data_IF_445152203372
#
_entry.id   IF_445152203372
#
_cell.length_a   1.000
_cell.length_b   1.000
_cell.length_c   1.000
_cell.angle_alpha   90.00
_cell.angle_beta   90.00
_cell.angle_gamma   90.00
#
_symmetry.space_group_name_H-M   'P 1'
#
loop_
_entity.id
_entity.type
_entity.pdbx_description
1 polymer ?
#
# COMPACT_ATOMS: atom_id res chain seq x y z
N UNK A 1 -24.24 -17.46 50.99
CA UNK A 1 -23.70 -16.09 50.86
C UNK A 1 -24.15 -14.90 51.15
N UNK A 2 -24.87 -14.62 52.43
CA UNK A 2 -25.91 -13.56 52.38
C UNK A 2 -25.38 -12.05 52.42
N UNK A 3 -24.08 -12.20 52.66
CA UNK A 3 -23.39 -10.60 52.14
C UNK A 3 -23.65 -9.83 50.51
N UNK A 4 -23.82 -9.36 50.48
CA UNK A 4 -23.82 -9.00 48.34
C UNK A 4 -22.32 -8.20 48.52
N UNK A 5 -21.14 -7.98 49.27
CA UNK A 5 -20.04 -7.34 48.64
C UNK A 5 -19.18 -7.70 48.21
N UNK A 6 -18.96 -7.18 47.02
CA UNK A 6 -18.24 -7.87 45.59
C UNK A 6 -16.91 -7.76 46.04
N UNK A 7 -15.99 -7.32 46.99
CA UNK A 7 -14.86 -7.55 46.87
C UNK A 7 -14.62 -8.85 47.82
N UNK A 8 -15.19 -8.73 48.82
CA UNK A 8 -15.61 -10.24 49.96
C UNK A 8 -15.59 -11.92 49.18
N UNK A 9 -16.93 -11.06 47.73
CA UNK A 9 -17.00 -12.59 46.86
C UNK A 9 -15.59 -12.90 46.15
N UNK A 10 -15.18 -11.78 45.88
CA UNK A 10 -14.19 -12.49 44.67
C UNK A 10 -12.49 -12.68 45.67
N UNK A 11 -12.70 -12.11 46.84
CA UNK A 11 -11.75 -13.13 47.62
C UNK A 11 -12.04 -14.18 47.74
N UNK A 12 -12.86 -14.52 48.37
CA UNK A 12 -13.43 -16.10 48.58
C UNK A 12 -13.52 -16.98 47.43
N UNK A 13 -13.82 -16.07 46.11
CA UNK A 13 -13.46 -17.04 44.70
C UNK A 13 -11.99 -16.51 44.70
N UNK A 14 -10.92 -16.27 44.93
CA UNK A 14 -9.50 -15.98 44.50
C UNK A 14 -8.97 -17.28 45.49
N UNK A 15 -9.59 -17.36 46.36
CA UNK A 15 -9.24 -18.04 48.06
C UNK A 15 -9.46 -19.26 47.25
N UNK A 16 -10.58 -19.56 46.96
CA UNK A 16 -10.89 -21.08 46.31
C UNK A 16 -10.25 -21.97 45.10
N UNK A 17 -9.61 -20.60 44.60
CA UNK A 17 -8.66 -21.28 43.31
C UNK A 17 -7.47 -21.07 43.56
N UNK A 18 -6.88 -20.75 44.60
CA UNK A 18 -4.99 -20.90 45.06
C UNK A 18 -5.12 -21.86 45.93
N UNK A 19 -4.80 -23.18 45.06
CA UNK A 19 -4.84 -24.26 45.79
C UNK A 19 -3.12 -24.24 46.66
N UNK A 20 -2.49 -23.37 46.89
CA UNK A 20 -1.12 -22.96 47.40
C UNK A 20 -1.30 -22.42 48.75
N UNK A 21 -1.82 -21.56 48.63
CA UNK A 21 -2.21 -20.18 49.53
C UNK A 21 -1.21 -19.09 49.70
N UNK A 22 -0.43 -19.38 48.44
CA UNK A 22 0.34 -18.42 48.29
C UNK A 22 -0.03 -16.74 47.82
N UNK A 23 -1.24 -16.62 47.16
CA UNK A 23 -1.82 -15.48 47.13
C UNK A 23 -1.34 -15.03 45.13
N UNK A 24 -1.56 -16.38 44.75
CA UNK A 24 -0.84 -16.04 43.51
C UNK A 24 -1.70 -17.38 42.39
N UNK A 25 -2.21 -17.28 41.38
CA UNK A 25 -2.94 -18.27 40.77
C UNK A 25 -1.79 -18.54 39.23
N UNK A 26 -1.83 -19.95 39.03
CA UNK A 26 -1.05 -20.58 38.13
C UNK A 26 -1.65 -20.58 36.71
N UNK A 27 -1.20 -21.21 35.99
CA UNK A 27 -2.20 -20.89 34.73
C UNK A 27 -2.80 -22.84 34.75
N UNK A 28 -2.20 -23.44 35.43
CA UNK A 28 -2.78 -25.22 35.90
C UNK A 28 -3.71 -24.96 37.04
N UNK A 29 -4.19 -24.00 37.84
CA UNK A 29 -5.07 -23.70 38.69
C UNK A 29 -6.47 -22.88 38.33
N UNK A 30 -6.13 -21.64 37.33
CA UNK A 30 -6.89 -20.76 36.52
C UNK A 30 -7.43 -21.92 35.45
N UNK A 31 -6.86 -23.08 34.69
CA UNK A 31 -7.77 -24.07 33.94
C UNK A 31 -8.12 -25.05 34.84
N UNK A 32 -8.08 -25.40 36.02
CA UNK A 32 -9.04 -26.36 36.92
C UNK A 32 -10.58 -25.80 37.47
N UNK A 33 -10.11 -24.09 37.64
CA UNK A 33 -11.29 -23.28 38.39
C UNK A 33 -12.20 -23.41 36.89
N UNK A 34 -11.64 -23.25 35.81
CA UNK A 34 -12.91 -23.33 34.18
C UNK A 34 -13.06 -24.83 33.90
N UNK A 35 -12.16 -25.80 34.52
CA UNK A 35 -13.31 -27.34 34.24
C UNK A 35 -14.09 -27.13 35.31
N UNK A 36 -13.82 -26.91 36.27
CA UNK A 36 -14.97 -27.00 37.33
C UNK A 36 -16.21 -26.25 36.98
N UNK A 37 -15.87 -24.79 36.62
CA UNK A 37 -16.96 -24.29 36.28
C UNK A 37 -17.43 -24.28 35.30
N UNK A 38 -16.98 -25.17 33.77
CA UNK A 38 -17.51 -25.91 32.81
C UNK A 38 -18.36 -27.07 33.24
N UNK A 39 -17.76 -27.81 33.97
CA UNK A 39 -18.67 -28.75 34.33
C UNK A 39 -19.67 -28.83 35.82
N UNK A 40 -19.83 -27.75 36.08
CA UNK A 40 -21.05 -26.85 37.07
C UNK A 40 -22.23 -26.72 36.00
N UNK A 41 -21.91 -25.71 35.04
CA UNK A 41 -22.46 -25.51 33.67
C UNK A 41 -23.07 -26.31 32.88
N UNK A 42 -22.91 -27.36 32.86
CA UNK A 42 -23.20 -28.61 31.50
C UNK A 42 -22.24 -28.29 30.59
N UNK A 43 -21.24 -27.51 30.31
CA UNK A 43 -20.91 -26.75 29.08
C UNK A 43 -19.40 -28.20 28.80
N UNK A 44 -19.73 -29.04 28.15
CA UNK A 44 -19.13 -29.62 27.34
C UNK A 44 -17.52 -29.50 26.68
N UNK A 45 -18.30 -28.77 25.56
CA UNK A 45 -17.04 -27.75 24.67
C UNK A 45 -16.13 -26.82 25.34
N UNK A 46 -16.20 -26.32 26.29
CA UNK A 46 -15.73 -25.45 27.11
C UNK A 46 -14.49 -26.25 27.71
N UNK A 47 -15.06 -27.51 28.57
CA UNK A 47 -14.09 -28.37 28.94
C UNK A 47 -13.11 -29.02 28.13
N UNK A 48 -13.28 -29.02 27.02
CA UNK A 48 -12.84 -29.87 26.11
C UNK A 48 -11.36 -28.76 25.61
N UNK A 49 -11.69 -27.47 25.80
CA UNK A 49 -10.70 -26.11 25.63
C UNK A 49 -9.72 -25.81 26.41
N UNK A 50 -10.24 -26.06 27.80
CA UNK A 50 -10.08 -25.07 29.12
C UNK A 50 -8.56 -25.19 29.08
N UNK A 51 -7.62 -25.58 28.53
CA UNK A 51 -5.92 -25.40 28.97
C UNK A 51 -5.66 -24.66 27.79
N UNK A 52 -6.81 -23.71 26.44
CA UNK A 52 -6.28 -23.32 25.51
C UNK A 52 -7.16 -21.56 25.96
N UNK A 53 -8.35 -21.63 27.18
CA UNK A 53 -8.76 -20.25 27.18
C UNK A 53 -7.90 -20.35 28.97
N UNK A 54 -7.60 -20.98 29.66
CA UNK A 54 -6.39 -20.88 30.57
C UNK A 54 -5.31 -19.67 29.61
N UNK A 55 -4.81 -20.53 29.06
CA UNK A 55 -3.15 -20.11 28.19
C UNK A 55 -3.79 -18.42 27.79
N UNK A 56 -5.12 -18.28 27.08
CA UNK A 56 -5.26 -16.82 26.98
C UNK A 56 -5.99 -16.00 27.63
N UNK A 57 -6.37 -16.39 28.91
CA UNK A 57 -6.41 -15.98 30.27
C UNK A 57 -5.06 -15.27 31.04
N UNK A 58 -4.32 -16.56 30.88
CA UNK A 58 -2.68 -16.06 31.43
C UNK A 58 -2.02 -14.60 30.48
N UNK A 59 -2.44 -14.96 29.25
CA UNK A 59 -1.37 -13.45 27.80
C UNK A 59 -2.39 -12.28 28.74
N UNK A 60 -3.82 -12.86 28.60
CA UNK A 60 -4.62 -11.18 29.15
C UNK A 60 -4.18 -10.80 30.43
N UNK A 61 -4.42 -11.70 31.55
CA UNK A 61 -4.10 -10.97 32.90
C UNK A 61 -2.03 -11.45 33.52
N UNK A 62 -1.39 -11.69 32.79
CA UNK A 62 0.10 -11.71 32.63
C UNK A 62 0.99 -11.49 31.72
N UNK A 63 1.61 -10.14 31.85
CA UNK A 63 1.81 -9.28 30.52
C UNK A 63 2.88 -9.57 30.39
N UNK A 64 3.81 -9.89 31.77
CA UNK A 64 5.01 -10.06 32.26
C UNK A 64 5.69 -11.46 31.90
N UNK A 65 4.87 -12.42 31.61
CA UNK A 65 4.79 -13.85 31.65
C UNK A 65 5.64 -14.51 32.83
N UNK A 66 5.18 -14.03 33.80
CA UNK A 66 5.54 -14.47 35.29
C UNK A 66 5.01 -15.84 35.46
N UNK A 67 4.13 -16.32 35.33
CA UNK A 67 3.27 -17.83 35.24
C UNK A 67 2.04 -17.79 35.65
N UNK A 68 2.02 -16.45 36.72
CA UNK A 68 0.62 -16.38 37.73
C UNK A 68 0.39 -15.07 37.67
N UNK A 69 -1.29 -15.00 38.61
CA UNK A 69 -2.19 -14.15 37.97
C UNK A 69 -2.29 -13.70 39.43
N UNK A 70 -2.01 -12.24 40.25
CA UNK A 70 -1.93 -11.90 41.42
C UNK A 70 -3.61 -11.08 41.63
N UNK A 71 -4.18 -11.92 42.81
CA UNK A 71 -5.84 -10.69 43.33
C UNK A 71 -5.97 -9.61 42.00
N UNK A 72 -5.15 -8.32 42.29
CA UNK A 72 -5.67 -7.32 41.70
C UNK A 72 -5.52 -7.46 40.27
N UNK A 73 -4.93 -8.71 39.51
CA UNK A 73 -5.07 -8.39 38.48
C UNK A 73 -6.42 -9.31 37.77
N UNK A 74 -6.75 -9.93 38.48
CA UNK A 74 -8.21 -11.18 38.40
C UNK A 74 -9.13 -9.80 38.54
N UNK A 75 -8.91 -9.02 39.80
CA UNK A 75 -9.89 -7.88 39.89
C UNK A 75 -10.18 -6.48 38.34
N UNK A 76 -9.09 -6.54 38.26
CA UNK A 76 -9.33 -5.80 36.69
C UNK A 76 -9.82 -6.79 35.58
N UNK A 77 -9.90 -7.55 35.51
CA UNK A 77 -11.46 -8.60 34.24
C UNK A 77 -12.59 -8.63 34.99
N UNK A 78 -12.45 -8.75 36.22
CA UNK A 78 -14.21 -8.93 36.46
C UNK A 78 -14.69 -7.88 36.30
N UNK A 79 -13.87 -6.64 37.48
CA UNK A 79 -14.46 -5.45 36.82
C UNK A 79 -15.04 -4.92 35.52
N UNK A 80 -13.67 -5.34 34.76
CA UNK A 80 -14.34 -4.96 33.25
C UNK A 80 -15.47 -5.55 32.65
N UNK A 81 -15.71 -6.84 33.00
CA UNK A 81 -17.04 -7.35 32.35
C UNK A 81 -18.15 -7.56 33.56
N UNK A 82 -17.91 -6.98 34.78
CA UNK A 82 -19.33 -7.19 35.37
C UNK A 82 -20.19 -5.68 34.69
N UNK A 83 -20.23 -4.53 34.45
CA UNK A 83 -20.77 -3.45 34.43
C UNK A 83 -21.34 -2.83 33.42
N UNK A 84 -21.93 -3.15 32.92
CA UNK A 84 -22.96 -2.09 31.94
C UNK A 84 -23.61 -1.09 33.22
N UNK A 85 -23.57 -0.06 33.15
CA UNK A 85 -24.39 1.18 33.90
C UNK A 85 -23.96 1.79 35.05
N UNK A 86 -22.80 2.49 35.34
CA UNK A 86 -23.36 3.69 36.24
C UNK A 86 -21.76 4.42 35.84
N UNK A 87 -21.48 5.60 35.26
CA UNK A 87 -20.84 6.65 35.10
C UNK A 87 -20.39 7.54 36.75
N UNK A 88 -19.13 7.23 36.74
CA UNK A 88 -18.36 7.48 38.31
C UNK A 88 -17.07 7.97 37.95
N UNK A 89 -16.23 9.41 38.40
CA UNK A 89 -15.11 9.69 37.47
C UNK A 89 -14.23 8.85 38.55
N UNK A 90 -14.25 8.75 39.48
CA UNK A 90 -13.60 8.03 40.52
C UNK A 90 -13.49 6.66 40.14
N UNK A 91 -14.39 6.02 39.40
CA UNK A 91 -14.29 4.73 38.45
C UNK A 91 -13.29 4.77 37.66
N UNK A 92 -13.16 5.89 36.51
CA UNK A 92 -12.18 5.93 35.31
C UNK A 92 -10.93 6.37 35.52
N UNK A 93 -10.85 7.11 36.62
CA UNK A 93 -9.16 7.37 36.88
C UNK A 93 -9.52 5.77 38.07
N UNK A 94 -9.39 5.12 38.56
CA UNK A 94 -9.41 3.78 39.10
C UNK A 94 -8.58 2.93 38.16
N UNK A 95 -9.61 2.72 36.51
CA UNK A 95 -9.47 2.00 35.52
C UNK A 95 -8.21 2.56 34.80
N UNK A 96 -8.03 3.71 34.90
CA UNK A 96 -6.72 3.73 33.79
C UNK A 96 -5.61 4.29 34.88
N UNK A 97 -5.80 3.89 36.18
CA UNK A 97 -4.10 3.54 36.77
C UNK A 97 -3.54 2.21 37.17
N UNK A 98 -5.41 1.01 37.01
CA UNK A 98 -4.81 -0.29 36.77
C UNK A 98 -4.44 -0.73 35.43
N UNK A 99 -5.05 -0.26 34.29
CA UNK A 99 -4.90 -0.15 33.46
C UNK A 99 -3.54 -0.04 32.88
N UNK A 100 -3.03 1.18 33.37
CA UNK A 100 -1.19 1.50 33.35
C UNK A 100 -0.50 0.48 34.02
N UNK A 101 -0.80 -0.32 35.43
CA UNK A 101 -0.04 -1.44 35.72
C UNK A 101 -0.30 -2.71 35.05
N UNK A 102 -1.13 -2.68 34.31
CA UNK A 102 -1.41 -3.71 33.11
C UNK A 102 -0.58 -3.85 32.18
N UNK A 103 0.54 -2.67 31.88
CA UNK A 103 1.43 -2.18 30.74
C UNK A 103 3.08 -3.08 31.09
N UNK A 104 3.29 -4.05 30.22
CA UNK A 104 4.49 -4.73 30.16
C UNK A 104 5.65 -4.18 30.94
N UNK A 105 6.51 -4.62 31.58
CA UNK A 105 7.56 -4.02 32.32
C UNK A 105 8.53 -3.28 30.97
N UNK A 106 8.37 -3.94 30.31
CA UNK A 106 9.48 -4.09 28.47
C UNK A 106 8.84 -2.12 28.03
N UNK A 107 7.50 -2.13 28.35
CA UNK A 107 7.31 -0.49 28.09
C UNK A 107 7.19 0.75 28.92
N UNK A 108 7.62 0.58 30.42
CA UNK A 108 7.48 1.10 31.19
C UNK A 108 8.64 2.27 31.31
N UNK A 109 10.06 1.65 30.88
CA UNK A 109 10.96 2.94 30.57
C UNK A 109 10.74 3.68 29.31
N UNK A 110 10.58 5.30 29.08
CA UNK A 110 10.46 5.68 27.79
C UNK A 110 11.89 5.15 26.71
N UNK A 111 13.06 5.25 26.94
CA UNK A 111 14.01 4.32 26.16
C UNK A 111 13.51 2.79 25.65
N UNK A 112 13.13 2.06 26.68
CA UNK A 112 12.94 0.52 26.55
C UNK A 112 12.14 0.53 25.74
N UNK A 113 11.03 1.58 25.30
CA UNK A 113 9.39 1.83 24.87
C UNK A 113 9.89 2.04 23.62
N UNK A 114 10.34 2.81 23.42
CA UNK A 114 11.00 3.55 22.25
C UNK A 114 12.05 2.58 21.51
N UNK A 115 12.53 1.36 21.97
CA UNK A 115 13.41 0.47 21.53
C UNK A 115 12.61 -0.74 21.37
N UNK A 116 11.89 -1.00 22.30
CA UNK A 116 10.45 -2.23 21.78
C UNK A 116 9.83 -1.72 20.79
N UNK A 117 9.02 -1.18 20.79
CA UNK A 117 8.27 -0.19 19.85
C UNK A 117 8.71 -0.20 18.31
N UNK A 118 10.49 0.59 18.45
CA UNK A 118 10.91 0.19 16.88
C UNK A 118 11.51 -1.19 16.51
N UNK A 119 11.93 -2.04 17.59
CA UNK A 119 11.94 -3.58 17.26
C UNK A 119 10.56 -4.25 16.44
N UNK A 120 10.06 -4.25 17.19
CA UNK A 120 8.06 -4.21 17.22
C UNK A 120 7.63 -4.14 15.58
N UNK A 121 7.90 -2.85 15.16
CA UNK A 121 7.58 -2.42 14.09
C UNK A 121 8.54 -2.59 12.59
N UNK A 122 9.66 -2.94 13.20
CA UNK A 122 10.79 -3.59 12.18
C UNK A 122 10.46 -5.10 11.71
N UNK A 123 10.10 -5.52 12.92
CA UNK A 123 9.65 -7.06 13.27
C UNK A 123 8.72 -7.50 11.82
N UNK A 124 8.02 -6.74 12.31
CA UNK A 124 6.55 -6.44 11.48
C UNK A 124 6.48 -5.84 9.91
N UNK A 125 7.24 -5.19 9.69
CA UNK A 125 7.52 -4.70 8.77
C UNK A 125 8.49 -5.03 7.69
N UNK A 126 9.30 -5.69 8.32
CA UNK A 126 10.71 -5.93 7.70
C UNK A 126 10.91 -6.16 6.39
N UNK A 127 10.21 -6.86 5.48
CA UNK A 127 9.87 -6.80 3.97
C UNK A 127 9.58 -5.42 3.40
N UNK A 128 8.67 -5.28 4.07
CA UNK A 128 8.40 -3.67 3.38
C UNK A 128 10.08 -2.82 3.56
N UNK A 129 10.77 -3.01 4.66
CA UNK A 129 11.82 -1.83 4.85
C UNK A 129 13.16 -2.57 3.68
N UNK A 130 12.71 -3.84 3.85
CA UNK A 130 14.16 -4.73 2.53
C UNK A 130 13.69 -4.38 1.58
N UNK A 131 12.37 -4.28 0.90
CA UNK A 131 11.81 -3.94 -0.80
C UNK A 131 12.60 -2.54 -0.74
N UNK A 132 11.83 -1.34 -0.11
CA UNK A 132 12.10 -0.19 0.28
C UNK A 132 13.63 -0.12 -0.23
N UNK A 133 14.30 -0.51 0.83
CA UNK A 133 16.05 0.05 0.34
C UNK A 133 16.66 -0.73 -0.73
N UNK A 134 16.29 -1.88 -0.81
CA UNK A 134 16.84 -2.29 -2.60
C UNK A 134 16.41 -1.64 -3.45
N UNK A 135 14.95 -1.08 -3.64
CA UNK A 135 14.60 -0.29 -4.55
C UNK A 135 15.06 1.07 -4.43
N UNK A 136 15.61 1.39 -3.58
CA UNK A 136 16.15 2.77 -2.91
C UNK A 136 17.51 2.84 -3.49
N UNK A 137 18.47 1.96 -3.05
CA UNK A 137 19.84 1.82 -3.26
C UNK A 137 20.32 1.80 -4.97
N UNK A 138 19.21 0.64 -5.67
CA UNK A 138 19.27 0.53 -7.30
C UNK A 138 19.06 2.13 -7.70
N UNK A 139 18.36 3.04 -7.20
CA UNK A 139 17.93 4.14 -7.44
C UNK A 139 19.20 5.29 -7.74
N UNK A 140 19.71 5.25 -5.68
CA UNK A 140 21.17 6.27 -6.34
C UNK A 140 22.41 5.56 -6.94
N UNK A 141 22.62 4.37 -6.56
CA UNK A 141 23.95 3.52 -7.77
C UNK A 141 23.20 4.01 -9.31
N UNK A 142 22.07 3.87 -9.47
CA UNK A 142 21.93 3.93 -11.38
C UNK A 142 22.03 6.05 -11.02
N UNK A 143 21.80 6.36 -10.55
CA UNK A 143 21.74 8.29 -9.89
C UNK A 143 23.83 8.47 -10.31
N UNK A 144 24.47 7.89 -8.93
CA UNK A 144 25.72 8.26 -9.44
C UNK A 144 26.28 7.69 -10.28
N UNK A 145 26.08 6.25 -10.99
CA UNK A 145 26.82 5.63 -12.29
C UNK A 145 26.65 6.61 -13.34
N UNK A 146 25.24 6.63 -13.80
CA UNK A 146 25.36 7.96 -14.74
C UNK A 146 25.51 9.36 -14.87
N UNK A 147 25.97 9.94 -13.36
CA UNK A 147 26.49 11.10 -13.10
C UNK A 147 27.74 11.33 -13.31
N UNK A 148 28.31 10.29 -12.80
CA UNK A 148 30.03 10.02 -12.96
C UNK A 148 30.31 9.68 -15.03
N UNK A 149 29.26 8.79 -15.48
CA UNK A 149 29.25 8.73 -17.20
C UNK A 149 29.49 10.13 -17.24
N UNK A 150 28.67 11.13 -17.24
CA UNK A 150 28.20 12.23 -17.85
C UNK A 150 29.21 13.18 -17.65
N UNK A 151 30.03 13.40 -16.00
CA UNK A 151 31.06 14.05 -15.94
C UNK A 151 32.21 14.23 -16.98
N UNK A 152 32.72 13.05 -17.55
CA UNK A 152 33.65 12.42 -18.21
C UNK A 152 33.57 12.83 -20.41
N UNK A 153 32.20 13.21 -19.91
CA UNK A 153 31.62 13.78 -21.41
C UNK A 153 31.56 15.19 -21.90
N UNK A 154 32.25 15.11 -23.15
CA UNK A 154 32.73 16.74 -23.50
C UNK A 154 31.11 18.15 -23.49
N UNK A 155 29.95 17.05 -23.27
CA UNK A 155 28.64 17.85 -22.80
C UNK A 155 28.63 18.17 -21.16
N UNK A 156 29.86 18.05 -20.19
CA UNK A 156 29.81 18.84 -19.66
C UNK A 156 30.85 20.11 -18.61
N UNK A 157 31.78 20.25 -20.34
CA UNK A 157 32.61 21.21 -20.48
C UNK A 157 31.94 22.34 -20.58
N UNK A 158 30.72 22.54 -21.32
CA UNK A 158 29.83 23.58 -21.47
C UNK A 158 28.43 23.22 -19.92
N UNK A 159 27.70 22.48 -20.22
CA UNK A 159 27.00 22.66 -19.28
C UNK A 159 26.94 22.14 -17.56
N UNK A 160 28.07 22.12 -16.90
CA UNK A 160 28.45 21.48 -16.07
C UNK A 160 27.73 20.42 -15.16
N UNK A 161 27.57 20.34 -13.64
CA UNK A 161 27.24 19.49 -13.06
C UNK A 161 25.95 19.39 -13.41
N UNK A 162 25.45 20.38 -14.11
CA UNK A 162 23.39 20.11 -14.35
C UNK A 162 23.32 19.69 -15.32
N UNK A 163 24.04 19.20 -16.48
CA UNK A 163 24.03 17.98 -17.13
C UNK A 163 23.64 16.45 -16.57
N UNK A 164 24.74 16.39 -15.12
CA UNK A 164 24.85 15.39 -15.04
C UNK A 164 23.86 15.15 -13.57
N UNK A 165 23.28 16.02 -13.22
CA UNK A 165 21.76 15.93 -12.51
C UNK A 165 21.06 15.78 -13.34
N UNK A 166 20.44 16.20 -14.37
CA UNK A 166 19.59 16.34 -15.38
C UNK A 166 19.70 14.53 -16.00
N UNK A 167 20.84 14.05 -16.58
CA UNK A 167 20.90 12.75 -16.79
C UNK A 167 20.86 11.91 -15.55
N UNK A 168 21.39 11.93 -14.70
CA UNK A 168 20.84 11.58 -13.73
C UNK A 168 19.84 10.85 -13.09
N UNK A 169 18.96 11.82 -12.69
CA UNK A 169 17.14 12.10 -12.75
C UNK A 169 16.73 11.55 -14.00
N UNK A 170 17.22 11.46 -15.20
CA UNK A 170 16.65 10.74 -16.14
C UNK A 170 17.02 8.92 -16.03
N UNK A 171 18.21 8.88 -15.08
CA UNK A 171 18.08 7.21 -15.34
C UNK A 171 17.40 6.76 -14.34
N UNK A 172 17.40 7.30 -13.24
CA UNK A 172 16.05 6.70 -12.04
C UNK A 172 14.86 6.73 -12.98
N UNK A 173 14.84 7.76 -13.45
CA UNK A 173 12.97 8.11 -14.19
C UNK A 173 12.75 6.56 -14.99
N UNK A 174 13.76 6.51 -15.69
CA UNK A 174 13.57 4.75 -16.64
C UNK A 174 13.47 4.12 -15.87
N UNK A 175 14.55 3.58 -14.70
CA UNK A 175 14.20 2.75 -13.83
C UNK A 175 12.46 2.44 -13.40
N UNK A 176 12.70 3.67 -12.84
CA UNK A 176 10.77 3.46 -12.12
C UNK A 176 9.54 3.73 -12.97
N UNK A 177 9.77 4.13 -14.42
CA UNK A 177 8.41 4.14 -15.38
C UNK A 177 8.63 2.57 -15.71
N UNK A 178 9.77 1.74 -15.77
CA UNK A 178 9.69 0.16 -15.70
C UNK A 178 9.15 -0.36 -14.75
N UNK A 179 9.22 0.10 -13.50
CA UNK A 179 8.95 -0.54 -12.60
C UNK A 179 7.61 -0.63 -11.89
N UNK A 180 6.95 0.37 -12.48
CA UNK A 180 5.85 1.56 -11.89
C UNK A 180 4.30 0.47 -12.42
N UNK A 181 4.66 -0.29 -13.85
CA UNK A 181 3.86 -1.29 -14.22
C UNK A 181 3.73 -2.83 -13.74
N UNK A 182 5.10 -3.30 -12.69
CA UNK A 182 4.91 -4.07 -12.03
C UNK A 182 3.93 -4.49 -10.77
N UNK A 183 3.66 -3.44 -10.12
CA UNK A 183 2.76 -3.89 -8.81
C UNK A 183 1.05 -3.72 -9.30
N UNK A 184 1.19 -3.03 -10.61
CA UNK A 184 -0.40 -3.56 -10.95
C UNK A 184 -1.10 -4.56 -12.09
N UNK A 185 0.22 -5.37 -12.28
CA UNK A 185 -0.09 -6.81 -12.33
C UNK A 185 -0.49 -7.91 -11.76
N UNK A 186 -2.02 -7.06 -10.98
CA UNK A 186 -2.55 -7.69 -10.06
C UNK A 186 -2.64 -9.81 -10.18
N UNK A 187 -2.96 -10.31 -11.54
CA UNK A 187 -3.14 -11.72 -11.48
C UNK A 187 -1.74 -12.15 -11.22
N UNK A 188 -0.85 -11.40 -11.97
CA UNK A 188 0.86 -12.32 -11.57
C UNK A 188 1.08 -12.43 -10.41
N UNK A 189 0.82 -10.60 -9.70
CA UNK A 189 0.83 -10.77 -8.02
C UNK A 189 0.84 -11.82 -7.51
N UNK A 190 -0.83 -12.56 -7.37
CA UNK A 190 -1.62 -13.26 -6.94
C UNK A 190 -0.86 -14.36 -7.03
N UNK A 191 -0.42 -14.70 -8.12
CA UNK A 191 0.11 -16.05 -8.73
C UNK A 191 1.31 -16.26 -7.70
N UNK A 192 2.54 -15.29 -7.87
CA UNK A 192 3.25 -15.18 -7.16
C UNK A 192 3.46 -15.35 -6.08
N UNK A 193 2.12 -14.59 -4.98
CA UNK A 193 1.43 -14.80 -3.44
C UNK A 193 1.39 -16.02 -3.18
N UNK A 194 1.45 -16.64 -4.09
CA UNK A 194 1.28 -18.15 -3.67
C UNK A 194 2.34 -19.24 -3.61
N UNK A 195 3.90 -18.81 -3.88
CA UNK A 195 5.09 -19.17 -4.38
C UNK A 195 5.63 -18.78 -2.65
N UNK A 196 6.73 -19.53 -2.74
CA UNK A 196 7.92 -19.14 -1.81
C UNK A 196 8.54 -17.82 -1.80
N UNK A 197 7.74 -17.07 -2.96
CA UNK A 197 8.77 -15.58 -2.84
C UNK A 197 7.53 -14.88 -2.18
N UNK A 198 6.49 -15.37 -1.65
CA UNK A 198 6.00 -14.38 -0.51
C UNK A 198 6.54 -13.88 0.91
N UNK A 199 7.60 -15.28 1.27
CA UNK A 199 8.25 -14.89 2.62
C UNK A 199 9.31 -13.77 2.26
N UNK A 200 9.95 -13.28 0.77
CA UNK A 200 10.60 -12.05 1.18
C UNK A 200 9.93 -10.72 0.64
N UNK A 201 9.10 -10.98 -0.64
CA UNK A 201 8.76 -9.90 -1.09
C UNK A 201 6.94 -9.75 -0.74
N UNK A 202 6.49 -8.35 0.11
CA UNK A 202 5.09 -7.92 0.26
C UNK A 202 4.38 -8.06 -0.75
N UNK A 203 3.89 -8.71 -1.87
CA UNK A 203 2.96 -8.80 -2.68
C UNK A 203 1.73 -8.07 -2.18
N UNK A 204 1.09 -8.03 -1.12
CA UNK A 204 -0.32 -7.48 -0.79
C UNK A 204 -0.35 -5.74 -0.64
N UNK A 205 0.94 -5.44 -0.77
CA UNK A 205 1.29 -3.96 -0.22
C UNK A 205 1.51 -3.11 -1.63
N UNK A 206 0.87 -4.08 -2.75
CA UNK A 206 1.33 -3.59 -4.44
C UNK A 206 0.76 -2.49 -5.02
N UNK A 207 -0.04 -2.15 -4.24
CA UNK A 207 -0.74 -0.38 -4.72
C UNK A 207 0.16 0.29 -3.70
N UNK A 208 0.26 0.39 -2.36
CA UNK A 208 1.36 1.28 -1.68
C UNK A 208 2.49 1.76 -2.54
N UNK A 209 3.14 0.45 -3.04
CA UNK A 209 4.47 0.28 -2.69
C UNK A 209 4.46 0.74 -4.82
N UNK A 210 3.43 1.11 -5.80
CA UNK A 210 2.88 1.96 -7.04
C UNK A 210 2.74 3.12 -6.53
N UNK A 211 2.16 3.79 -5.30
CA UNK A 211 2.15 4.83 -5.16
C UNK A 211 3.58 5.55 -4.60
N UNK A 212 4.72 4.46 -4.04
CA UNK A 212 5.68 5.17 -3.72
C UNK A 212 6.62 5.46 -4.73
N UNK A 213 6.76 4.78 -5.99
CA UNK A 213 7.10 5.17 -7.04
C UNK A 213 6.84 5.70 -8.01
N UNK A 214 5.08 5.84 -7.94
CA UNK A 214 5.19 6.90 -8.83
C UNK A 214 5.43 8.66 -7.34
N UNK A 215 5.39 8.45 -6.80
CA UNK A 215 6.29 10.27 -6.01
C UNK A 215 8.05 10.01 -6.57
N UNK A 216 8.46 9.27 -6.76
CA UNK A 216 9.52 8.74 -7.46
C UNK A 216 9.91 9.72 -8.51
N UNK A 217 8.56 9.07 -9.25
CA UNK A 217 8.59 9.40 -10.46
C UNK A 217 8.48 11.02 -10.53
N UNK A 218 8.01 11.50 -9.87
CA UNK A 218 7.17 12.95 -9.61
C UNK A 218 8.70 14.18 -9.46
N UNK A 219 9.01 13.30 -8.55
CA UNK A 219 10.84 13.57 -7.69
C UNK A 219 11.42 13.71 -9.07
N UNK A 220 12.04 12.26 -9.35
CA UNK A 220 12.79 12.74 -10.78
C UNK A 220 12.24 13.65 -12.01
N UNK A 221 11.00 13.29 -12.24
CA UNK A 221 10.81 14.23 -13.59
C UNK A 221 10.92 15.82 -12.78
N UNK A 222 10.57 15.93 -11.85
CA UNK A 222 10.97 17.76 -11.20
C UNK A 222 13.09 18.19 -11.46
N UNK A 223 13.28 17.83 -11.08
CA UNK A 223 14.54 17.83 -11.20
C UNK A 223 15.56 17.22 -12.29
N UNK A 224 14.71 16.10 -12.88
CA UNK A 224 15.23 16.30 -14.46
C UNK A 224 14.70 17.78 -15.56
N UNK A 225 13.72 17.90 -15.28
CA UNK A 225 12.85 19.47 -15.78
C UNK A 225 13.54 20.29 -15.61
N UNK A 226 14.02 21.00 -14.43
CA UNK A 226 14.27 21.92 -13.57
C UNK A 226 15.72 21.79 -13.73
N UNK A 227 16.54 21.08 -14.25
CA UNK A 227 17.96 20.87 -13.99
C UNK A 227 17.94 21.23 -15.98
N UNK A 228 17.28 21.03 -16.76
CA UNK A 228 17.23 21.13 -18.22
C UNK A 228 17.18 22.43 -18.44
N UNK A 229 15.91 23.39 -17.37
CA UNK A 229 15.24 24.67 -17.90
C UNK A 229 15.79 25.62 -17.05
N UNK A 230 16.24 25.65 -15.82
CA UNK A 230 16.68 26.55 -15.23
C UNK A 230 18.29 26.17 -15.41
N UNK A 231 19.31 25.68 -15.72
CA UNK A 231 20.50 25.56 -15.74
C UNK A 231 21.07 25.10 -17.20
N UNK A 232 20.99 23.78 -17.55
CA UNK A 232 21.47 23.23 -18.81
C UNK A 232 21.15 24.27 -19.93
N UNK A 233 19.91 24.81 -20.13
CA UNK A 233 19.52 25.63 -21.48
C UNK A 233 20.61 27.25 -20.99
N UNK A 234 20.12 27.53 -19.90
CA UNK A 234 21.00 29.11 -19.49
C UNK A 234 22.82 28.81 -19.79
N UNK A 235 23.43 27.66 -19.43
CA UNK A 235 24.60 27.72 -19.44
C UNK A 235 24.45 27.56 -21.00
N UNK A 236 24.01 27.11 -21.84
CA UNK A 236 24.47 26.35 -23.18
C UNK A 236 23.94 27.95 -24.13
N UNK A 237 23.13 28.48 -23.71
CA UNK A 237 23.03 30.02 -24.75
C UNK A 237 24.04 30.86 -23.82
N UNK A 238 24.42 30.88 -23.06
CA UNK A 238 25.53 32.00 -22.89
C UNK A 238 27.17 31.30 -22.88
N UNK A 239 27.16 30.00 -22.92
CA UNK A 239 29.25 29.51 -23.28
C UNK A 239 28.94 30.57 -24.74
N UNK A 240 30.60 30.94 -24.54
CA UNK A 240 31.39 31.16 -25.67
C UNK A 240 30.98 30.64 -26.83
N UNK A 241 31.01 30.97 -27.78
CA UNK A 241 30.64 30.54 -29.33
C UNK A 241 31.58 29.61 -29.85
N UNK A 242 32.64 29.77 -29.38
CA UNK A 242 34.10 28.98 -29.73
C UNK A 242 34.11 27.61 -29.12
N UNK A 243 34.09 27.58 -27.78
CA UNK A 243 33.53 26.45 -26.92
C UNK A 243 32.48 25.72 -27.44
N UNK A 244 31.04 26.33 -27.79
CA UNK A 244 30.53 25.36 -27.83
C UNK A 244 30.23 25.27 -29.31
N UNK A 245 30.96 25.63 -30.46
CA UNK A 245 30.67 24.99 -31.97
C UNK A 245 32.00 23.40 -31.96
N UNK A 246 33.02 23.97 -31.07
CA UNK A 246 33.69 22.86 -30.54
C UNK A 246 33.23 21.67 -30.26
N UNK A 247 32.58 21.78 -29.00
CA UNK A 247 32.19 21.07 -28.27
C UNK A 247 30.73 19.99 -28.83
N UNK A 248 29.66 21.25 -29.04
CA UNK A 248 28.20 20.64 -28.98
C UNK A 248 28.12 21.40 -30.33
N UNK A 249 29.02 21.97 -31.26
CA UNK A 249 28.25 22.26 -32.98
C UNK A 249 27.80 21.36 -33.63
N UNK A 250 28.75 20.12 -33.77
CA UNK A 250 28.10 18.85 -34.35
C UNK A 250 26.50 18.37 -33.91
N UNK A 251 26.48 18.68 -33.07
CA UNK A 251 24.89 18.23 -32.11
C UNK A 251 23.71 19.60 -32.72
N UNK A 252 23.68 19.98 -33.27
CA UNK A 252 23.61 21.54 -33.33
C UNK A 252 23.54 22.42 -34.73
N UNK A 253 24.07 21.49 -35.72
CA UNK A 253 24.35 21.97 -37.16
C UNK A 253 25.36 22.96 -37.37
N UNK A 254 26.25 23.71 -36.17
CA UNK A 254 27.02 24.19 -35.83
C UNK A 254 26.54 25.70 -35.87
N UNK A 255 24.81 25.66 -35.00
CA UNK A 255 24.08 26.79 -34.92
C UNK A 255 24.24 26.88 -33.22
N UNK A 256 24.55 28.34 -32.48
CA UNK A 256 23.98 28.02 -31.00
C UNK A 256 22.57 27.91 -30.88
N UNK A 257 21.53 27.89 -30.12
CA UNK A 257 20.43 27.63 -29.89
C UNK A 257 20.12 28.91 -28.93
N UNK A 258 19.21 29.65 -29.22
CA UNK A 258 18.09 30.47 -28.52
C UNK A 258 17.58 29.72 -27.43
N UNK A 259 17.31 30.46 -26.19
CA UNK A 259 16.01 29.44 -25.15
C UNK A 259 14.98 29.32 -25.66
N UNK A 260 13.93 29.98 -26.95
CA UNK A 260 12.53 29.96 -27.36
C UNK A 260 13.31 28.49 -27.96
N UNK A 261 14.37 28.22 -28.95
CA UNK A 261 14.31 27.36 -29.95
C UNK A 261 14.79 25.76 -29.23
N UNK A 262 15.32 26.26 -27.90
CA UNK A 262 15.59 24.82 -26.84
C UNK A 262 13.93 24.16 -26.79
N UNK A 263 13.15 24.95 -25.84
CA UNK A 263 11.97 25.08 -25.70
C UNK A 263 11.53 23.96 -26.83
N UNK A 264 11.52 24.98 -28.35
CA UNK A 264 10.46 24.59 -29.24
C UNK A 264 11.38 23.28 -29.98
N UNK A 265 12.44 22.54 -29.25
CA UNK A 265 13.23 21.69 -29.54
C UNK A 265 12.28 20.00 -29.50
N UNK A 266 12.37 19.29 -30.46
CA UNK A 266 12.01 17.73 -30.11
C UNK A 266 11.94 17.70 -28.68
N UNK A 267 12.88 17.41 -28.03
CA UNK A 267 13.00 17.06 -26.56
C UNK A 267 12.50 18.15 -25.57
N UNK A 268 12.45 19.51 -26.00
CA UNK A 268 11.42 20.59 -25.44
C UNK A 268 9.73 20.22 -25.53
N UNK A 269 9.83 19.75 -26.86
CA UNK A 269 8.05 20.17 -27.21
C UNK A 269 7.79 18.40 -26.52
N UNK A 270 8.11 17.60 -26.60
CA UNK A 270 8.01 16.11 -25.91
C UNK A 270 7.96 15.86 -24.50
N UNK A 271 9.02 16.75 -23.71
CA UNK A 271 9.22 16.80 -22.45
C UNK A 271 7.53 17.73 -21.80
N UNK A 272 7.67 19.18 -22.10
CA UNK A 272 6.20 19.98 -22.04
C UNK A 272 5.16 18.80 -22.17
N UNK A 273 4.54 18.39 -23.06
CA UNK A 273 3.41 17.39 -23.06
C UNK A 273 3.95 16.44 -22.01
N UNK A 274 4.50 15.88 -21.89
CA UNK A 274 4.58 14.46 -20.74
C UNK A 274 5.07 15.23 -19.12
N UNK A 275 4.99 16.13 -19.16
CA UNK A 275 4.43 17.15 -17.89
C UNK A 275 3.38 17.09 -17.77
N UNK A 276 2.76 17.89 -18.62
CA UNK A 276 1.49 18.29 -18.89
C UNK A 276 0.72 16.99 -18.48
N UNK A 277 1.09 16.01 -18.97
CA UNK A 277 0.03 14.99 -19.31
C UNK A 277 0.50 14.28 -17.39
N UNK A 278 1.57 14.22 -17.32
CA UNK A 278 1.94 13.90 -15.83
C UNK A 278 0.82 14.63 -14.59
N UNK A 279 0.60 16.05 -14.82
CA UNK A 279 0.35 16.91 -13.76
C UNK A 279 -1.38 16.53 -13.52
N UNK A 280 -1.31 16.50 -14.78
CA UNK A 280 -2.74 16.13 -14.85
C UNK A 280 -3.32 14.78 -13.99
N UNK A 281 -2.37 13.62 -14.97
CA UNK A 281 -3.01 12.40 -14.43
C UNK A 281 -2.55 12.00 -12.61
N UNK A 282 -1.75 12.68 -12.33
CA UNK A 282 -1.10 12.50 -10.57
C UNK A 282 -2.28 13.83 -9.83
N UNK A 283 -2.56 14.53 -10.28
CA UNK A 283 -3.55 15.80 -9.77
C UNK A 283 -4.78 14.75 -9.25
N UNK A 284 -5.09 13.95 -10.26
CA UNK A 284 -6.57 13.54 -10.71
C UNK A 284 -6.40 11.61 -9.61
N UNK A 285 -5.06 11.13 -9.60
CA UNK A 285 -4.79 9.91 -8.65
C UNK A 285 -5.00 10.11 -7.44
N UNK A 286 -4.31 11.92 -6.91
CA UNK A 286 -4.44 12.38 -5.45
C UNK A 286 -5.63 11.97 -4.85
N UNK A 287 -5.87 11.34 -3.44
CA UNK A 287 -6.79 10.73 -2.73
C UNK A 287 -8.14 12.30 -2.36
N UNK A 288 -7.68 12.88 -2.65
CA UNK A 288 -9.07 14.17 -1.99
C UNK A 288 -9.52 14.20 -3.81
N UNK A 289 -8.85 14.28 -4.76
CA UNK A 289 -9.74 14.45 -6.09
C UNK A 289 -10.26 12.93 -6.60
N UNK A 290 -9.95 11.63 -6.42
CA UNK A 290 -10.06 10.29 -6.43
C UNK A 290 -11.44 10.24 -5.67
N UNK A 291 -11.61 10.83 -4.78
CA UNK A 291 -12.59 10.32 -3.54
C UNK A 291 -13.67 11.29 -3.39
N UNK A 292 -13.96 12.42 -4.64
CA UNK A 292 -14.50 13.68 -4.55
C UNK A 292 -14.46 14.58 -3.48
N UNK A 293 -13.49 14.61 -2.50
CA UNK A 293 -13.34 15.23 -1.16
C UNK A 293 -13.14 16.66 -1.54
N UNK A 294 -12.47 17.08 -2.64
CA UNK A 294 -12.97 18.31 -3.14
C UNK A 294 -13.94 18.69 -4.15
N UNK A 295 -15.10 19.29 -3.76
CA UNK A 295 -16.10 19.74 -4.56
C UNK A 295 -15.66 20.93 -5.52
N UNK A 296 -14.75 21.03 -6.93
CA UNK A 296 -14.89 21.78 -8.06
C UNK A 296 -16.47 22.25 -8.55
N UNK A 297 -16.45 23.43 -8.41
CA UNK A 297 -17.34 24.65 -9.19
C UNK A 297 -17.95 23.79 -10.59
N UNK A 298 -19.41 24.04 -11.11
CA UNK A 298 -19.43 24.20 -12.30
C UNK A 298 -18.36 25.04 -13.04
N UNK A 299 -17.80 24.65 -14.39
CA UNK A 299 -18.02 23.42 -15.53
C UNK A 299 -17.12 22.01 -14.12
N UNK A 300 -16.58 22.20 -13.82
CA UNK A 300 -15.25 21.61 -13.61
C UNK A 300 -15.70 20.10 -12.33
N UNK A 301 -16.61 20.14 -12.23
CA UNK A 301 -16.95 19.23 -11.33
C UNK A 301 -16.62 17.44 -11.59
N UNK A 302 -16.98 17.51 -13.29
CA UNK A 302 -16.84 16.22 -13.79
C UNK A 302 -14.93 16.10 -13.57
N UNK A 303 -13.91 16.79 -13.27
CA UNK A 303 -12.73 16.89 -13.05
C UNK A 303 -12.32 16.00 -11.57
N UNK A 304 -13.69 15.88 -10.91
CA UNK A 304 -13.35 15.31 -9.62
C UNK A 304 -13.84 13.71 -9.56
N UNK A 305 -13.37 12.09 -8.68
CA UNK A 305 -14.24 11.35 -8.95
C UNK A 305 -13.24 10.38 -9.19
N UNK A 306 -13.88 9.07 -9.20
CA UNK A 306 -13.05 7.72 -9.77
C UNK A 306 -13.02 7.80 -11.55
N UNK A 307 -14.41 8.50 -12.09
CA UNK A 307 -14.06 8.40 -13.47
C UNK A 307 -12.85 9.32 -13.76
N UNK A 308 -12.89 10.11 -13.50
CA UNK A 308 -11.76 11.49 -13.89
C UNK A 308 -10.45 10.51 -13.85
N UNK A 309 -10.43 10.03 -12.41
CA UNK A 309 -8.99 9.45 -12.08
C UNK A 309 -8.84 8.23 -13.03
N UNK A 310 -9.48 7.52 -13.61
CA UNK A 310 -9.54 6.34 -14.71
C UNK A 310 -9.06 6.85 -15.76
N UNK A 311 -10.10 7.81 -16.34
CA UNK A 311 -9.62 8.05 -18.15
C UNK A 311 -8.33 9.15 -18.18
N UNK A 312 -7.77 9.99 -16.80
CA UNK A 312 -6.71 11.00 -16.39
C UNK A 312 -5.39 9.35 -16.98
N UNK A 313 -5.62 8.44 -16.00
CA UNK A 313 -4.97 7.35 -15.85
C UNK A 313 -4.29 6.22 -17.12
N UNK A 314 -5.19 6.47 -18.27
CA UNK A 314 -5.50 5.81 -19.37
C UNK A 314 -4.87 6.45 -20.42
N UNK A 315 -4.86 8.19 -20.57
CA UNK A 315 -3.49 9.33 -20.84
C UNK A 315 -2.40 8.19 -20.61
N UNK A 316 -1.93 7.92 -19.86
CA UNK A 316 -0.43 7.25 -19.49
C UNK A 316 -0.07 6.54 -20.31
N UNK A 317 -0.46 5.35 -21.02
CA UNK A 317 0.18 4.52 -22.47
C UNK A 317 0.20 5.75 -23.46
N UNK A 318 0.04 6.74 -23.98
CA UNK A 318 0.34 7.64 -24.56
C UNK A 318 1.48 8.75 -23.83
N UNK A 319 1.95 8.59 -22.47
CA UNK A 319 2.86 9.16 -21.99
C UNK A 319 4.71 8.33 -21.67
N UNK A 320 4.13 6.90 -22.00
CA UNK A 320 4.89 5.82 -22.39
C UNK A 320 5.32 6.04 -24.23
N UNK A 321 4.57 6.69 -24.79
CA UNK A 321 5.29 6.53 -26.12
C UNK A 321 6.19 7.76 -25.96
N UNK A 322 5.75 9.09 -25.74
CA UNK A 322 6.60 9.72 -25.24
C UNK A 322 8.32 9.83 -24.91
N UNK A 323 7.95 8.84 -23.77
CA UNK A 323 8.89 8.80 -22.95
C UNK A 323 10.31 7.93 -24.05
N UNK A 324 9.27 7.14 -24.64
CA UNK A 324 10.35 6.45 -25.80
C UNK A 324 10.99 7.36 -26.73
N UNK A 325 9.74 8.30 -27.70
CA UNK A 325 9.85 9.23 -28.94
C UNK A 325 11.01 10.47 -27.88
N UNK A 326 10.86 10.63 -26.65
CA UNK A 326 11.65 11.47 -26.32
C UNK A 326 13.77 11.74 -26.40
N UNK A 327 14.05 10.93 -26.03
CA UNK A 327 14.84 10.28 -26.34
C UNK A 327 15.98 10.08 -27.78
N UNK A 328 15.24 9.97 -28.48
CA UNK A 328 15.34 9.33 -29.87
C UNK A 328 15.60 10.64 -30.60
N UNK A 329 15.04 11.65 -30.28
CA UNK A 329 15.82 12.62 -30.90
C UNK A 329 17.25 13.43 -30.58
N UNK A 330 17.66 12.97 -29.47
CA UNK A 330 19.23 13.04 -28.66
C UNK A 330 19.92 12.21 -29.35
N UNK A 331 19.77 11.18 -29.50
CA UNK A 331 20.45 10.00 -29.59
C UNK A 331 20.35 9.26 -31.38
N UNK A 332 21.11 9.78 -32.55
CA UNK A 332 20.88 9.00 -33.67
C UNK A 332 21.14 7.69 -33.70
N UNK A 333 21.85 6.83 -33.20
CA UNK A 333 22.35 5.22 -33.24
C UNK A 333 20.88 4.33 -31.85
N UNK A 334 20.81 3.60 -32.46
CA UNK A 334 19.20 2.97 -31.61
C UNK A 334 19.46 1.91 -30.57
N UNK A 335 20.60 1.71 -30.36
CA UNK A 335 21.66 0.57 -29.65
C UNK A 335 21.74 1.67 -27.90
N UNK A 336 22.37 3.09 -28.28
CA UNK A 336 22.35 3.95 -27.42
C UNK A 336 21.50 4.46 -26.42
N UNK A 337 20.14 3.83 -27.23
CA UNK A 337 18.95 4.66 -26.62
C UNK A 337 18.33 3.52 -25.30
N UNK A 338 19.03 3.81 -24.22
CA UNK A 338 18.58 2.84 -22.92
C UNK A 338 17.09 2.88 -22.76
N UNK A 339 16.44 4.36 -22.91
CA UNK A 339 14.99 4.13 -22.56
C UNK A 339 14.07 2.93 -22.97
N UNK A 340 14.15 2.44 -24.18
CA UNK A 340 13.43 1.36 -24.69
C UNK A 340 13.83 -0.05 -24.25
N UNK A 341 15.04 -0.12 -24.05
CA UNK A 341 15.68 -1.42 -23.06
C UNK A 341 15.10 -1.91 -21.50
N UNK A 342 15.13 -0.59 -20.81
CA UNK A 342 13.93 -0.54 -19.92
C UNK A 342 12.92 -0.78 -19.92
N UNK A 343 11.87 -0.23 -20.88
CA UNK A 343 10.48 -0.42 -20.63
C UNK A 343 9.70 -1.78 -21.37
N UNK A 344 10.78 -2.52 -22.04
CA UNK A 344 10.18 -3.02 -23.12
C UNK A 344 9.89 -4.63 -22.18
N UNK A 345 10.46 -4.88 -21.56
CA UNK A 345 10.53 -6.66 -20.86
C UNK A 345 9.04 -6.20 -19.71
N UNK A 346 9.13 -5.02 -19.21
CA UNK A 346 7.87 -4.95 -17.91
C UNK A 346 6.53 -4.04 -18.62
N UNK A 347 6.56 -3.89 -20.13
CA UNK A 347 5.53 -3.40 -20.83
C UNK A 347 5.06 -4.21 -21.48
N UNK A 348 5.82 -5.15 -22.01
CA UNK A 348 5.83 -6.72 -22.77
C UNK A 348 4.36 -7.21 -21.93
N UNK A 349 5.14 -7.45 -20.81
CA UNK A 349 4.41 -8.21 -19.10
C UNK A 349 3.68 -7.59 -19.30
N UNK A 350 3.18 -6.77 -18.47
CA UNK A 350 1.86 -5.56 -18.41
C UNK A 350 0.89 -5.83 -19.92
N UNK A 351 1.30 -5.81 -21.00
CA UNK A 351 0.35 -5.92 -21.97
C UNK A 351 -0.61 -7.40 -21.83
N UNK A 352 0.57 -8.43 -22.14
CA UNK A 352 0.52 -9.94 -21.97
C UNK A 352 -0.58 -10.03 -20.31
N UNK A 353 -0.52 -9.90 -19.43
CA UNK A 353 -1.34 -9.54 -18.53
C UNK A 353 -2.83 -9.38 -18.93
N UNK A 354 -3.01 -8.01 -19.56
CA UNK A 354 -4.35 -7.19 -20.17
C UNK A 354 -4.74 -8.07 -21.18
N UNK A 355 -4.18 -8.77 -22.05
CA UNK A 355 -4.74 -9.35 -22.94
C UNK A 355 -4.70 -10.51 -22.66
N UNK A 356 -4.62 -11.09 -21.70
CA UNK A 356 -4.99 -12.66 -20.72
C UNK A 356 -6.10 -12.07 -20.12
N UNK A 357 -6.33 -11.16 -19.50
CA UNK A 357 -7.93 -10.21 -18.59
C UNK A 357 -8.91 -9.78 -20.29
N UNK A 358 -8.60 -9.49 -20.47
CA UNK A 358 -9.51 -9.59 -21.71
C UNK A 358 -10.11 -10.54 -22.45
N UNK A 359 -9.28 -11.93 -22.50
CA UNK A 359 -9.32 -13.32 -22.92
C UNK A 359 -10.61 -13.58 -22.12
N UNK A 360 -10.01 -13.55 -20.71
CA UNK A 360 -10.99 -14.28 -19.77
C UNK A 360 -12.75 -13.63 -19.63
N UNK A 361 -12.50 -12.30 -20.02
CA UNK A 361 -13.71 -11.40 -19.84
C UNK A 361 -14.86 -11.56 -20.58
N UNK A 362 -14.12 -12.52 -22.33
CA UNK A 362 -14.73 -12.73 -22.92
C UNK A 362 -15.95 -14.41 -22.67
N UNK A 363 -14.72 -15.01 -21.81
CA UNK A 363 -15.21 -16.46 -21.25
C UNK A 363 -15.68 -16.44 -20.36
N UNK A 364 -16.42 -15.53 -18.93
CA UNK A 364 -16.71 -15.57 -17.92
C UNK A 364 -18.04 -14.45 -17.47
N UNK A 365 -18.85 -14.36 -18.93
CA UNK A 365 -19.92 -12.83 -18.69
C UNK A 365 -20.80 -13.98 -17.72
N UNK A 366 -21.61 -13.47 -16.64
CA UNK A 366 -22.90 -14.36 -15.86
C UNK A 366 -23.82 -13.33 -16.37
N UNK A 367 -25.41 -14.09 -16.12
CA UNK A 367 -26.19 -13.39 -15.87
C UNK A 367 -26.93 -12.87 -14.53
N UNK A 368 -27.43 -12.04 -14.38
CA UNK A 368 -27.59 -11.62 -13.11
C UNK A 368 -29.33 -12.09 -12.61
N UNK A 369 -29.30 -13.22 -11.44
CA UNK A 369 -30.51 -13.68 -11.27
C UNK A 369 -31.20 -12.94 -10.66
N UNK A 370 -30.73 -12.24 -9.73
CA UNK A 370 -31.49 -11.22 -8.12
C UNK A 370 -30.53 -10.23 -7.93
N UNK A 371 -31.40 -8.94 -8.09
CA UNK A 371 -30.89 -7.96 -7.37
C UNK A 371 -30.96 -7.27 -6.23
N UNK A 372 -31.40 -6.90 -5.20
CA UNK A 372 -32.10 -6.62 -3.91
C UNK A 372 -31.42 -5.37 -3.35
N UNK A 373 -31.77 -3.95 -3.26
CA UNK A 373 -31.21 -2.78 -2.40
C UNK A 373 -31.46 -3.31 -0.71
N UNK A 374 -30.91 -3.09 0.48
CA UNK A 374 -30.89 -3.38 1.80
C UNK A 374 -30.83 -2.09 2.35
N UNK A 375 -31.25 -2.25 3.93
CA UNK A 375 -31.36 -1.06 4.57
C UNK A 375 -30.10 -0.62 4.69
N UNK A 376 -29.27 0.92 4.96
CA UNK A 376 -28.25 1.00 4.50
C UNK A 376 -27.16 1.20 3.66
N UNK A 377 -28.12 1.63 2.61
CA UNK A 377 -27.53 2.15 1.25
C UNK A 377 -26.33 0.51 0.42
N UNK A 378 -26.75 -0.34 1.02
CA UNK A 378 -26.16 -1.89 0.47
C UNK A 378 -26.60 -2.38 -0.93
N UNK A 379 -26.28 -2.75 -1.74
CA UNK A 379 -26.95 -3.08 -3.47
C UNK A 379 -26.46 -4.92 -2.94
N UNK A 380 -26.84 -6.02 -2.85
CA UNK A 380 -26.81 -7.04 -3.04
C UNK A 380 -27.53 -7.32 -4.82
N UNK A 381 -26.19 -8.22 -5.13
CA UNK A 381 -26.61 -8.99 -6.63
C UNK A 381 -26.16 -10.37 -6.14
N UNK A 382 -27.19 -11.03 -7.28
CA UNK A 382 -26.93 -12.77 -7.33
C UNK A 382 -26.33 -12.81 -8.21
N UNK A 383 -25.63 -13.57 -9.27
CA UNK A 383 -25.67 -14.20 -10.19
C UNK A 383 -25.21 -15.53 -11.01
N UNK A 384 -25.07 -16.16 -11.68
CA UNK A 384 -25.32 -17.68 -11.64
C UNK A 384 -23.89 -17.84 -12.08
N UNK A 385 -23.75 -18.72 -11.35
CA UNK A 385 -22.18 -19.38 -10.71
C UNK A 385 -21.51 -20.44 -12.13
N UNK A 386 -20.51 -19.70 -12.67
CA UNK A 386 -20.19 -20.57 -13.80
C UNK A 386 -19.78 -22.17 -13.75
N UNK A 387 -19.96 -22.99 -15.01
CA UNK A 387 -19.68 -24.20 -15.10
C UNK A 387 -18.21 -24.43 -14.58
N UNK A 388 -18.21 -25.34 -13.29
CA UNK A 388 -16.15 -25.15 -12.86
C UNK A 388 -15.41 -24.15 -12.09
N UNK A 389 -16.63 -23.13 -12.08
CA UNK A 389 -16.03 -22.16 -10.96
C UNK A 389 -16.17 -22.55 -9.50
N UNK A 390 -14.63 -22.55 -9.26
CA UNK A 390 -14.19 -23.25 -7.81
C UNK A 390 -13.59 -21.79 -7.16
N UNK A 391 -14.16 -21.61 -5.77
CA UNK A 391 -13.66 -20.35 -4.86
C UNK A 391 -13.42 -20.70 -3.51
N UNK A 392 -13.05 -20.67 -2.49
CA UNK A 392 -12.99 -20.71 -1.14
C UNK A 392 -13.40 -19.47 -0.16
N UNK A 393 -13.52 -19.78 1.31
CA UNK A 393 -14.07 -18.27 1.86
C UNK A 393 -13.35 -17.26 2.25
N UNK A 394 -13.56 -16.65 1.80
CA UNK A 394 -13.08 -15.06 2.12
C UNK A 394 -12.51 -14.89 0.86
N UNK A 395 -12.34 -15.32 -0.20
CA UNK A 395 -12.11 -14.64 -1.73
C UNK A 395 -13.34 -13.78 -1.98
N UNK A 396 -12.62 -12.62 -2.93
CA UNK A 396 -13.43 -11.68 -3.65
C UNK A 396 -13.01 -11.91 -5.41
N UNK A 397 -13.92 -11.76 -6.25
CA UNK A 397 -14.22 -11.11 -7.59
C UNK A 397 -13.96 -10.00 -7.95
N UNK A 398 -13.51 -9.97 -9.27
CA UNK A 398 -14.03 -8.11 -9.72
C UNK A 398 -15.29 -8.25 -10.83
N UNK A 399 -16.13 -7.77 -10.41
CA UNK A 399 -17.71 -6.89 -11.05
C UNK A 399 -17.00 -6.16 -12.12
N UNK A 400 -17.69 -6.07 -13.19
CA UNK A 400 -17.66 -5.00 -14.45
C UNK A 400 -19.72 -4.88 -14.80
N UNK A 401 -20.12 -4.03 -14.85
CA UNK A 401 -21.11 -4.03 -15.75
C UNK A 401 -21.06 -3.03 -16.56
N UNK A 402 -21.19 -3.56 -17.81
CA UNK A 402 -20.96 -2.20 -19.28
C UNK A 402 -22.19 -1.47 -19.18
N UNK A 403 -23.10 -1.41 -18.44
CA UNK A 403 -24.40 -0.86 -18.42
C UNK A 403 -23.89 0.38 -17.79
N UNK A 404 -22.99 0.63 -17.19
CA UNK A 404 -22.59 1.82 -16.01
C UNK A 404 -21.18 1.89 -16.49
N UNK A 405 -20.21 0.90 -17.02
CA UNK A 405 -19.25 1.61 -17.52
C UNK A 405 -18.54 -0.11 -18.08
N UNK A 406 -18.12 0.74 -19.36
CA UNK A 406 -17.64 -0.63 -20.37
C UNK A 406 -16.38 -1.03 -20.17
N UNK A 407 -15.58 -0.48 -19.08
CA UNK A 407 -13.81 -0.68 -19.37
C UNK A 407 -13.74 -0.70 -17.20
N UNK A 408 -14.70 -0.73 -16.52
CA UNK A 408 -13.85 -0.32 -15.35
C UNK A 408 -14.61 -1.84 -14.53
N UNK A 409 -13.65 -2.35 -13.88
CA UNK A 409 -13.60 -3.56 -12.86
C UNK A 409 -13.55 -3.02 -11.43
N UNK A 410 -14.54 -3.29 -10.80
CA UNK A 410 -14.07 -3.57 -8.96
C UNK A 410 -14.54 -4.64 -8.19
N UNK A 411 -13.38 -4.41 -7.38
CA UNK A 411 -13.32 -5.54 -6.50
C UNK A 411 -14.20 -5.91 -5.03
N UNK A 412 -14.72 -7.13 -5.41
CA UNK A 412 -16.06 -7.11 -4.11
C UNK A 412 -16.05 -9.02 -3.81
N UNK A 413 -15.67 -8.80 -2.15
CA UNK A 413 -15.91 -10.18 -1.74
C UNK A 413 -17.54 -10.55 -2.36
N UNK A 414 -17.22 -12.20 -2.17
CA UNK A 414 -17.48 -13.44 -2.68
C UNK A 414 -18.50 -13.69 -1.28
N UNK A 415 -19.96 -13.28 -0.84
CA UNK A 415 -20.71 -13.47 0.14
C UNK A 415 -21.67 -15.11 -0.16
N UNK A 416 -21.48 -15.27 -1.06
CA UNK A 416 -22.12 -16.83 -1.00
C UNK A 416 -21.32 -17.88 -0.57
N UNK A 417 -21.77 -18.99 -0.28
CA UNK A 417 -20.69 -20.27 0.14
C UNK A 417 -20.55 -21.18 -0.62
N UNK A 418 -19.23 -21.85 -0.53
CA UNK A 418 -19.39 -22.73 -1.95
C UNK A 418 -20.21 -23.50 -2.65
N UNK A 419 -20.61 -24.15 -1.39
CA UNK A 419 -22.02 -24.99 -1.95
C UNK A 419 -22.95 -24.29 -2.30
N UNK A 420 -23.17 -23.04 -3.00
CA UNK A 420 -24.38 -22.44 -3.63
C UNK A 420 -24.29 -22.86 -4.99
N UNK A 421 -25.42 -22.62 -6.02
CA UNK A 421 -24.92 -22.38 -6.69
C UNK A 421 -25.59 -21.26 -7.55
N UNK A 422 -25.07 -20.31 -6.79
CA UNK A 422 -25.10 -18.85 -7.17
C UNK A 422 -24.23 -18.05 -6.43
N UNK A 423 -23.68 -17.17 -7.41
CA UNK A 423 -22.54 -15.82 -7.04
C UNK A 423 -23.33 -14.57 -6.26
N UNK A 424 -22.61 -14.25 -4.84
CA UNK A 424 -23.75 -13.02 -4.09
C UNK A 424 -22.18 -12.22 -4.10
N UNK A 425 -22.29 -11.28 -3.95
CA UNK A 425 -21.77 -9.61 -3.59
C UNK A 425 -22.79 -8.65 -2.90
N UNK A 426 -22.28 -8.23 -2.20
CA UNK A 426 -22.74 -6.81 -1.33
C UNK A 426 -21.80 -6.02 -1.31
N UNK A 427 -23.01 -4.86 -2.20
CA UNK A 427 -21.81 -3.41 -2.23
C UNK A 427 -22.47 -2.39 -1.78
N UNK A 428 -21.38 -1.82 -0.96
CA UNK A 428 -22.05 -0.45 0.10
C UNK A 428 -21.91 0.35 -1.04
N UNK A 429 -22.91 1.30 -1.09
CA UNK A 429 -22.40 3.04 -1.75
C UNK A 429 -21.30 3.96 -1.09
N UNK A 430 -20.22 3.52 -1.46
CA UNK A 430 -19.19 4.45 -0.79
C UNK A 430 -17.85 5.29 -2.36
N UNK A 431 -18.72 5.01 -3.46
CA UNK A 431 -18.37 5.65 -4.58
C UNK A 431 -19.12 6.53 -5.41
N UNK A 432 -18.71 7.01 -6.37
CA UNK A 432 -19.25 8.20 -7.19
C UNK A 432 -20.92 7.37 -7.79
#
# INVERSE_FOLDING_TARGET
MTDQNFDLRLRIFFDMCDKSGDGKLTEDEVKEVFILSASADKLAKLKSHAAAYASLIMEGLDPDDLGYIEIWQLETLLFRGAVSIQENDKFLQRMNSLARTMTPRRYRNPIKRCVTKTADFIHENWKRIWLISLWLTLNICLFIWKFEQYKRRAAFEVMGYCVCIAKGAAETLKLNMALILLPVCRNTLTRLRSTGLSKIIPFDDNINFHKVIALAIVIGSLVHTLAHVTCNFLRLINCPQSKFMITLGPNFNYHQPTYPSLLASAPGVTGILMIVIMAFSFTLATHSFRRSVVKLPSPLHHLAGFNAFWYAHHLLPLLYVLLVVHPFFIFRKWYKKGTWMYLAIPALFYASERLIRKYREKNYRVRIIKAAIYPGNVLSIYMEKPPGFKYKSGMYLFVKCPDVSSFEWHPFSLTSAQGDDYLSVHIRNTGD
#
